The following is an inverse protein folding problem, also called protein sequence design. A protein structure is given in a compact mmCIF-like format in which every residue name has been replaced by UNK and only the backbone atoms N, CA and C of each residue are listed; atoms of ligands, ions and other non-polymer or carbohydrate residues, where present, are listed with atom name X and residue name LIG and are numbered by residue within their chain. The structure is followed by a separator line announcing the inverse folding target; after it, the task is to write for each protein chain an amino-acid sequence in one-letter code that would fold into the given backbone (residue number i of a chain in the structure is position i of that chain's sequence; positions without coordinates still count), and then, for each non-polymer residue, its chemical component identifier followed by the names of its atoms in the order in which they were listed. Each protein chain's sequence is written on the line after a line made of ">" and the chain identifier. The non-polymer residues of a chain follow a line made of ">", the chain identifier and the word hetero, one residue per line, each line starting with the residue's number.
data_IF_963575568846
#
_entry.id   IF_963575568846
#
_cell.length_a   1.000
_cell.length_b   1.000
_cell.length_c   1.000
_cell.angle_alpha   90.00
_cell.angle_beta   90.00
_cell.angle_gamma   90.00
#
_symmetry.space_group_name_H-M   'P 1'
#
loop_
_entity.id
_entity.type
_entity.pdbx_description
1 polymer ?
#
# COMPACT_ATOMS: atom_id res chain seq x y z
N UNK A 1 7.16 -0.49 -13.24
CA UNK A 1 8.25 -0.57 -13.59
C UNK A 1 8.87 -0.37 -14.82
N UNK A 2 9.64 -0.66 -14.99
CA UNK A 2 9.96 -0.86 -16.90
C UNK A 2 11.36 -1.88 -16.88
N UNK A 3 11.41 -2.74 -17.43
CA UNK A 3 12.18 -3.75 -17.63
C UNK A 3 13.03 -3.47 -18.68
N UNK A 4 14.40 -3.46 -18.40
CA UNK A 4 15.22 -3.39 -19.59
C UNK A 4 15.37 -4.34 -20.88
N UNK A 5 15.03 -5.80 -20.75
CA UNK A 5 14.84 -7.15 -21.61
C UNK A 5 13.30 -6.27 -22.02
N UNK A 6 12.42 -5.98 -22.20
CA UNK A 6 11.06 -5.58 -21.49
C UNK A 6 10.28 -6.91 -21.34
N UNK A 7 10.68 -7.43 -20.40
CA UNK A 7 10.02 -8.69 -19.95
C UNK A 7 8.64 -8.38 -19.01
N UNK A 8 7.68 -9.49 -18.77
CA UNK A 8 6.80 -9.06 -17.98
C UNK A 8 6.89 -9.43 -16.59
N UNK A 9 6.21 -7.99 -15.87
CA UNK A 9 6.54 -7.76 -14.68
C UNK A 9 5.55 -8.33 -14.14
N UNK A 10 5.83 -8.82 -12.55
CA UNK A 10 4.87 -8.74 -11.95
C UNK A 10 5.02 -8.00 -10.49
N UNK A 11 4.22 -7.63 -10.02
CA UNK A 11 3.78 -6.48 -8.49
C UNK A 11 3.43 -7.81 -7.62
N UNK A 12 3.88 -7.07 -6.52
CA UNK A 12 3.70 -8.11 -5.11
C UNK A 12 3.71 -6.58 -3.95
N UNK A 13 2.55 -6.74 -3.09
CA UNK A 13 2.85 -5.90 -1.77
C UNK A 13 3.53 -7.43 -0.59
N UNK A 14 4.75 -7.28 0.14
CA UNK A 14 5.60 -7.89 0.66
C UNK A 14 5.07 -7.93 1.74
N UNK A 15 4.96 -6.52 2.74
CA UNK A 15 4.62 -6.54 3.88
C UNK A 15 4.15 -5.08 3.75
N UNK A 16 3.40 -4.94 5.23
CA UNK A 16 3.21 -3.12 5.35
C UNK A 16 1.70 -2.65 5.66
N UNK A 17 1.16 -3.71 5.14
CA UNK A 17 -0.42 -3.91 4.85
C UNK A 17 -1.12 -4.79 5.29
N UNK A 18 -0.89 -5.31 6.83
CA UNK A 18 -1.37 -6.38 7.67
C UNK A 18 -3.19 -6.79 7.55
N UNK A 19 -3.61 -5.55 7.14
CA UNK A 19 -5.58 -5.55 6.85
C UNK A 19 -5.50 -5.54 6.27
N UNK A 20 -4.81 -5.65 4.82
CA UNK A 20 -5.18 -5.92 3.49
C UNK A 20 -6.07 -5.17 2.84
N UNK A 21 -5.60 -3.95 3.34
CA UNK A 21 -6.11 -2.17 2.73
C UNK A 21 -6.31 -1.83 1.69
N UNK A 22 -4.85 -2.39 0.57
CA UNK A 22 -4.62 -2.06 -0.35
C UNK A 22 -4.25 -3.12 -1.32
N UNK A 23 -4.91 -2.93 -2.40
CA UNK A 23 -4.85 -3.74 -3.71
C UNK A 23 -3.62 -3.53 -4.71
N UNK A 24 -2.92 -4.06 -4.95
CA UNK A 24 -1.59 -3.84 -5.91
C UNK A 24 -1.77 -5.15 -7.33
N UNK A 25 -2.15 -4.17 -8.04
CA UNK A 25 -2.60 -4.69 -9.58
C UNK A 25 -1.46 -5.64 -9.91
N UNK A 26 -1.15 -7.06 -10.00
CA UNK A 26 -0.03 -8.06 -10.68
C UNK A 26 0.46 -7.30 -11.60
N UNK A 27 -0.24 -7.20 -12.80
CA UNK A 27 0.04 -6.62 -14.00
C UNK A 27 0.45 -5.33 -14.28
N UNK A 28 -0.16 -4.11 -14.10
CA UNK A 28 0.21 -2.87 -14.22
C UNK A 28 0.80 -1.90 -13.39
N UNK A 29 1.02 -2.76 -12.16
CA UNK A 29 1.28 -1.69 -10.69
C UNK A 29 0.28 -0.71 -9.80
N UNK A 30 -0.66 -0.45 -10.70
CA UNK A 30 -1.52 0.08 -9.79
C UNK A 30 -2.13 -0.35 -8.33
N UNK A 31 -2.07 0.93 -7.55
CA UNK A 31 -2.41 0.79 -6.46
C UNK A 31 -3.45 1.36 -5.71
N UNK A 32 -4.44 0.53 -5.21
CA UNK A 32 -5.65 1.18 -5.22
C UNK A 32 -6.29 0.74 -3.38
N UNK A 33 -7.13 1.50 -2.87
CA UNK A 33 -7.97 1.02 -2.25
C UNK A 33 -9.10 -0.24 -2.32
N UNK A 34 -8.87 -0.74 -0.75
CA UNK A 34 -9.49 -2.47 -1.07
C UNK A 34 -10.76 -2.10 0.28
N UNK A 35 -10.04 -1.35 1.04
CA UNK A 35 -11.12 -0.91 2.56
C UNK A 35 -11.00 0.24 2.72
N UNK A 36 -12.38 0.59 3.10
CA UNK A 36 -12.26 2.15 3.64
C UNK A 36 -11.26 2.98 5.19
N UNK A 37 -10.67 3.46 5.21
CA UNK A 37 -9.46 4.22 5.42
C UNK A 37 -10.09 4.95 6.70
N UNK A 38 -9.32 4.52 8.14
CA UNK A 38 -9.79 5.52 9.16
C UNK A 38 -8.71 5.77 10.09
N UNK A 39 -8.26 7.37 10.07
CA UNK A 39 -7.52 7.85 10.73
C UNK A 39 -7.10 7.77 11.91
N UNK A 40 -8.15 7.92 12.39
CA UNK A 40 -8.34 7.34 14.12
C UNK A 40 -7.88 5.79 14.45
N UNK A 41 -8.26 4.65 13.54
CA UNK A 41 -7.71 3.73 13.50
C UNK A 41 -6.29 3.37 13.32
N UNK A 42 -5.37 4.08 12.02
CA UNK A 42 -4.23 3.58 11.83
C UNK A 42 -3.73 5.61 10.60
N UNK A 43 -3.09 6.08 10.96
CA UNK A 43 -2.95 7.35 10.29
C UNK A 43 -1.52 6.84 9.19
N UNK A 44 -0.60 5.94 8.92
CA UNK A 44 -0.29 5.87 8.36
C UNK A 44 0.02 4.37 8.04
N UNK A 45 0.88 3.87 6.88
CA UNK A 45 1.14 3.06 6.02
C UNK A 45 2.65 3.03 5.59
N UNK A 46 3.47 1.80 5.88
CA UNK A 46 4.94 1.86 5.04
C UNK A 46 4.82 -0.14 4.34
N UNK A 47 4.49 0.52 2.97
CA UNK A 47 4.43 -0.64 2.33
C UNK A 47 5.96 -1.20 1.67
N UNK A 48 6.09 -2.32 1.69
CA UNK A 48 7.26 -2.93 0.67
C UNK A 48 6.41 -3.72 -0.39
N UNK A 49 7.12 -2.78 -1.09
CA UNK A 49 6.07 -3.75 -2.82
C UNK A 49 7.34 -4.12 -3.47
N UNK A 50 7.03 -5.42 -4.83
CA UNK A 50 8.03 -6.12 -5.29
C UNK A 50 7.50 -5.71 -6.93
N UNK A 51 8.60 -5.83 -7.58
CA UNK A 51 8.49 -5.55 -9.10
C UNK A 51 9.48 -7.01 -9.88
N UNK A 52 8.64 -7.92 -10.20
CA UNK A 52 9.80 -9.18 -10.60
C UNK A 52 9.49 -9.36 -12.18
N UNK A 53 10.31 -9.67 -12.80
CA UNK A 53 10.38 -10.27 -14.39
C UNK A 53 10.42 -11.72 -14.50
N UNK A 54 10.20 -12.50 -13.18
CA UNK A 54 9.82 -13.82 -12.82
C UNK A 54 11.13 -14.89 -12.88
N UNK A 55 12.39 -14.05 -13.16
CA UNK A 55 13.49 -14.68 -12.17
C UNK A 55 13.65 -14.29 -10.32
N UNK A 56 14.36 -14.77 -9.40
CA UNK A 56 14.71 -14.23 -8.39
C UNK A 56 15.62 -13.41 -7.94
N UNK A 57 16.38 -13.23 -9.40
CA UNK A 57 17.49 -12.33 -9.56
C UNK A 57 17.13 -10.91 -10.01
N UNK A 58 16.34 -10.77 -10.85
CA UNK A 58 15.31 -9.96 -11.54
C UNK A 58 14.11 -9.54 -10.57
N UNK A 59 14.23 -9.08 -9.17
CA UNK A 59 13.32 -8.39 -8.37
C UNK A 59 13.78 -7.95 -7.43
N UNK A 60 13.47 -6.82 -8.12
CA UNK A 60 13.70 -4.91 -7.72
C UNK A 60 12.64 -4.98 -6.20
N UNK A 61 12.75 -4.09 -4.80
CA UNK A 61 11.90 -4.11 -4.26
C UNK A 61 11.74 -2.14 -3.65
N UNK A 62 10.90 -1.82 -3.49
CA UNK A 62 10.39 -0.57 -3.46
C UNK A 62 9.68 -0.01 -1.73
N UNK A 63 9.85 0.78 -0.83
CA UNK A 63 8.99 1.27 -0.17
C UNK A 63 7.76 2.17 -0.44
N UNK A 64 6.87 2.26 -0.37
CA UNK A 64 5.75 3.03 -0.30
C UNK A 64 5.36 3.48 1.05
N UNK A 65 5.14 4.73 1.58
CA UNK A 65 5.03 5.57 2.74
C UNK A 65 4.01 6.55 2.08
N UNK A 66 2.60 5.70 2.88
CA UNK A 66 1.15 6.47 2.66
C UNK A 66 0.74 6.89 4.04
N UNK A 67 0.47 8.11 3.87
CA UNK A 67 -0.17 9.14 5.30
C UNK A 67 -1.44 9.16 4.84
N UNK A 68 -2.22 9.00 6.02
CA UNK A 68 -3.93 9.25 6.08
C UNK A 68 -4.26 10.81 6.11
N UNK A 69 -4.73 11.83 5.50
CA UNK A 69 -5.11 13.03 5.95
C UNK A 69 -6.23 12.85 6.84
N UNK A 70 -6.76 13.87 7.89
CA UNK A 70 -7.34 13.84 8.66
C UNK A 70 -8.49 14.33 7.83
N UNK A 71 -10.35 14.16 8.52
CA UNK A 71 -11.20 15.04 7.66
C UNK A 71 -12.23 14.72 9.35
N UNK A 72 -12.90 15.87 9.85
CA UNK A 72 -13.72 15.74 10.78
C UNK A 72 -14.61 15.04 11.07
N UNK A 73 -14.66 14.01 10.97
CA UNK A 73 -15.97 13.15 10.91
C UNK A 73 -16.16 12.28 12.37
N UNK A 74 -15.47 12.90 13.78
CA UNK A 74 -15.88 12.37 15.17
C UNK A 74 -16.15 13.82 15.87
N UNK A 75 -17.23 13.78 16.45
CA UNK A 75 -17.84 14.68 17.00
C UNK A 75 -17.10 14.95 18.45
N UNK A 76 -17.04 16.30 18.85
CA UNK A 76 -16.17 16.45 20.09
C UNK A 76 -17.40 15.28 21.61
N UNK A 77 -16.56 14.70 22.36
CA UNK A 77 -17.34 14.28 23.36
C UNK A 77 -16.31 15.01 25.19
N UNK A 78 -18.02 15.13 25.83
CA UNK A 78 -17.38 16.20 27.06
C UNK A 78 -17.38 14.81 28.09
N UNK A 79 -16.56 14.67 28.87
CA UNK A 79 -16.40 14.41 30.28
C UNK A 79 -17.42 14.68 31.09
N UNK A 80 -18.23 13.67 31.87
CA UNK A 80 -19.31 14.27 32.95
C UNK A 80 -19.25 14.03 34.30
N UNK A 81 -17.79 14.39 34.50
CA UNK A 81 -17.01 14.04 36.08
C UNK A 81 -16.95 14.80 36.22
#
# INVERSE_FOLDING_TARGET
>A
ATDRENDSITYQILSGDIQQVFNLSKTIGLLLLGKALDRETADQYCLIVTASDGNPVGTSTTTVNIVVTDVNDNNPKFDLT
#
